data_IF_681706236949
#
_entry.id   IF_681706236949
#
_cell.length_a   1.000
_cell.length_b   1.000
_cell.length_c   1.000
_cell.angle_alpha   90.00
_cell.angle_beta   90.00
_cell.angle_gamma   90.00
#
_symmetry.space_group_name_H-M   'P 1'
#
loop_
_entity.id
_entity.type
_entity.pdbx_description
1 polymer ?
#
# COMPACT_ATOMS: atom_id res chain seq x y z
N UNK A 1 10.75 -3.04 7.79
CA UNK A 1 10.18 -3.92 7.13
C UNK A 1 8.78 -5.03 7.39
N UNK A 2 9.38 -5.55 8.53
CA UNK A 2 7.88 -6.19 9.07
C UNK A 2 6.25 -5.69 9.22
N UNK A 3 6.67 -3.95 9.82
CA UNK A 3 5.62 -3.20 9.82
C UNK A 3 4.62 -3.70 7.86
N UNK A 4 5.17 -2.96 7.10
CA UNK A 4 4.49 -3.49 5.58
C UNK A 4 4.30 -4.78 5.60
N UNK A 5 4.97 -5.95 6.04
CA UNK A 5 4.53 -7.11 5.87
C UNK A 5 3.35 -7.41 6.78
N UNK A 6 3.43 -6.72 7.84
CA UNK A 6 1.68 -6.84 9.17
C UNK A 6 0.57 -6.26 8.23
N UNK A 7 1.05 -5.13 7.42
CA UNK A 7 -0.01 -4.28 6.63
C UNK A 7 -0.30 -5.54 5.36
N UNK A 8 0.17 -5.50 4.57
CA UNK A 8 -0.14 -6.56 3.44
C UNK A 8 -0.62 -8.10 3.70
N UNK A 9 -0.44 -8.75 4.79
CA UNK A 9 -0.82 -10.14 5.18
C UNK A 9 -2.16 -10.03 5.65
N UNK A 10 -3.21 -8.88 5.44
CA UNK A 10 -4.19 -8.44 5.41
C UNK A 10 -4.86 -9.80 6.87
N UNK A 11 -5.06 -9.13 7.82
CA UNK A 11 -5.40 -9.57 9.19
C UNK A 11 -6.69 -8.87 9.40
N UNK A 12 -7.35 -7.54 8.41
CA UNK A 12 -8.22 -6.79 9.16
C UNK A 12 -8.00 -5.87 8.03
N UNK A 13 -9.56 -5.36 7.45
CA UNK A 13 -9.77 -4.29 6.60
C UNK A 13 -10.75 -3.53 7.26
N UNK A 14 -10.75 -2.14 6.97
CA UNK A 14 -11.42 -0.80 7.27
C UNK A 14 -12.44 -1.26 7.31
N UNK A 15 -13.53 -0.96 8.16
CA UNK A 15 -15.19 -1.27 7.95
C UNK A 15 -15.54 0.09 7.27
N UNK A 16 -15.29 1.69 7.64
CA UNK A 16 -15.74 3.03 6.93
C UNK A 16 -14.61 3.63 6.74
N UNK A 17 -14.92 5.07 6.35
CA UNK A 17 -13.86 6.09 6.60
C UNK A 17 -13.51 6.62 7.58
N UNK A 18 -13.86 6.91 9.00
CA UNK A 18 -13.69 6.95 10.04
C UNK A 18 -12.55 5.73 10.34
N UNK A 19 -12.83 4.99 10.55
CA UNK A 19 -11.49 3.80 11.08
C UNK A 19 -10.22 3.76 9.98
N UNK A 20 -10.49 4.33 8.77
CA UNK A 20 -9.64 4.04 7.69
C UNK A 20 -8.86 5.56 8.08
N UNK A 21 -9.54 6.46 8.45
CA UNK A 21 -8.58 8.11 8.56
C UNK A 21 -7.90 8.10 9.99
N UNK A 22 -8.58 7.25 11.02
CA UNK A 22 -7.78 6.80 12.39
C UNK A 22 -6.69 5.59 12.21
N UNK A 23 -7.19 5.24 11.67
CA UNK A 23 -5.60 4.01 10.96
C UNK A 23 -4.66 4.60 10.31
N UNK A 24 -4.76 5.45 9.58
CA UNK A 24 -3.60 6.17 8.46
C UNK A 24 -3.26 7.18 9.27
N UNK A 25 -3.81 7.88 10.15
CA UNK A 25 -3.42 8.68 11.19
C UNK A 25 -2.18 8.25 11.89
N UNK A 26 -2.74 7.02 12.52
CA UNK A 26 -1.73 6.41 13.54
C UNK A 26 -0.63 5.44 12.53
N UNK A 27 -0.97 5.26 11.24
CA UNK A 27 0.68 4.93 10.57
C UNK A 27 1.44 5.97 10.49
N UNK A 28 1.34 7.19 10.22
CA UNK A 28 1.59 8.63 9.54
C UNK A 28 2.64 8.64 10.98
N UNK A 29 1.75 8.85 12.52
CA UNK A 29 2.32 8.93 13.75
C UNK A 29 3.40 7.71 14.19
N UNK A 30 3.26 6.74 13.61
CA UNK A 30 4.43 5.13 13.58
C UNK A 30 5.53 5.78 12.89
N UNK A 31 5.22 5.65 11.45
CA UNK A 31 6.35 6.26 11.03
C UNK A 31 7.13 7.64 11.22
N UNK A 32 6.73 8.60 11.60
CA UNK A 32 7.31 9.92 12.53
C UNK A 32 8.40 9.33 13.29
N UNK A 33 7.68 8.82 13.99
CA UNK A 33 8.36 7.66 15.44
C UNK A 33 9.58 6.89 15.49
N UNK A 34 9.15 6.09 14.06
CA UNK A 34 10.25 5.28 13.68
C UNK A 34 11.80 6.01 13.07
N UNK A 35 10.92 7.01 12.10
CA UNK A 35 12.27 8.03 11.00
C UNK A 35 12.91 8.75 12.64
N UNK A 36 12.15 9.46 13.63
CA UNK A 36 13.55 10.07 14.10
C UNK A 36 14.21 9.12 15.36
N UNK A 37 13.49 7.51 15.71
CA UNK A 37 14.42 6.85 16.76
C UNK A 37 15.73 6.37 15.97
N UNK A 38 15.31 6.21 14.10
CA UNK A 38 16.10 5.58 13.59
C UNK A 38 17.63 6.47 13.46
N UNK A 39 16.94 7.79 12.87
CA UNK A 39 17.69 8.88 12.77
C UNK A 39 18.73 9.02 13.85
N UNK A 40 18.44 8.86 15.06
CA UNK A 40 18.91 8.74 16.41
C UNK A 40 20.08 8.04 16.49
N UNK A 41 19.99 6.51 15.82
CA UNK A 41 20.70 5.57 16.06
C UNK A 41 21.92 5.63 14.37
N UNK A 42 21.77 6.56 14.04
CA UNK A 42 22.61 6.77 12.54
C UNK A 42 22.54 5.95 11.44
N UNK A 43 21.12 5.67 11.33
CA UNK A 43 20.60 4.98 10.74
C UNK A 43 20.21 5.51 9.26
N UNK A 44 20.15 6.60 9.11
CA UNK A 44 19.52 7.89 8.54
C UNK A 44 18.93 7.50 7.47
N UNK A 45 19.75 7.67 6.47
CA UNK A 45 18.76 7.73 4.64
C UNK A 45 18.31 6.16 4.30
N UNK A 46 18.46 4.98 4.85
CA UNK A 46 17.92 3.67 4.51
C UNK A 46 16.00 3.92 5.32
N UNK A 47 16.14 3.90 6.50
CA UNK A 47 15.39 4.27 7.10
C UNK A 47 14.23 4.89 7.09
N UNK A 48 14.98 6.52 7.02
CA UNK A 48 13.90 7.49 5.76
C UNK A 48 13.06 7.44 4.91
N UNK A 49 13.37 6.27 3.75
CA UNK A 49 12.66 5.69 2.89
C UNK A 49 12.10 4.49 3.24
N UNK A 50 12.67 3.49 3.86
CA UNK A 50 11.56 2.53 4.50
C UNK A 50 10.21 3.34 5.30
N UNK A 51 10.51 4.63 6.60
CA UNK A 51 9.42 5.39 7.04
C UNK A 51 8.30 5.64 5.86
N UNK A 52 9.24 6.30 5.24
CA UNK A 52 8.10 7.07 3.93
C UNK A 52 7.40 6.16 3.36
N UNK A 53 7.60 4.61 3.12
CA UNK A 53 6.58 4.08 2.48
C UNK A 53 5.36 4.06 3.40
N UNK A 54 5.67 3.59 4.61
CA UNK A 54 4.34 3.33 5.52
C UNK A 54 3.49 5.08 5.37
N UNK A 55 4.17 6.11 5.68
CA UNK A 55 3.44 7.45 5.11
C UNK A 55 2.71 7.27 3.87
N UNK A 56 3.25 6.94 2.65
CA UNK A 56 2.98 6.63 1.62
C UNK A 56 1.53 6.01 1.33
N UNK A 57 1.46 4.67 2.07
CA UNK A 57 0.39 3.85 1.99
C UNK A 57 -0.90 4.43 2.89
N UNK A 58 -0.67 5.10 4.07
CA UNK A 58 -1.40 6.16 4.62
C UNK A 58 -1.81 7.25 3.90
N UNK A 59 -1.30 7.65 3.34
CA UNK A 59 -2.07 8.49 2.38
C UNK A 59 -3.78 7.93 1.27
N UNK A 60 -3.27 6.84 0.87
CA UNK A 60 -4.38 5.93 0.15
C UNK A 60 -5.31 5.46 0.65
N UNK A 61 -5.00 5.01 2.60
CA UNK A 61 -6.00 4.65 3.28
C UNK A 61 -7.04 6.10 3.82
N UNK A 62 -6.23 7.12 4.00
CA UNK A 62 -7.00 8.49 4.26
C UNK A 62 -7.51 9.42 3.10
N UNK A 63 -7.46 8.75 1.85
CA UNK A 63 -8.11 9.52 0.88
C UNK A 63 -9.69 9.30 1.05
N UNK A 64 -10.48 10.25 1.02
CA UNK A 64 -11.68 9.88 1.39
C UNK A 64 -12.65 9.51 0.31
N UNK A 65 -12.27 10.47 -0.90
CA UNK A 65 -13.07 9.91 -2.25
C UNK A 65 -12.49 8.90 -2.91
N UNK A 66 -13.39 8.06 -3.70
CA UNK A 66 -12.80 6.40 -4.16
C UNK A 66 -12.34 6.83 -5.49
N UNK A 67 -13.22 7.63 -5.81
CA UNK A 67 -12.89 8.24 -7.24
C UNK A 67 -11.94 8.56 -7.85
N UNK A 68 -10.76 9.19 -6.93
CA UNK A 68 -9.35 9.87 -7.40
C UNK A 68 -8.72 8.57 -6.65
N UNK A 69 -8.53 7.35 -6.18
CA UNK A 69 -8.12 6.69 -5.59
C UNK A 69 -6.31 5.97 -6.45
N UNK A 70 -7.19 6.28 -7.80
CA UNK A 70 -6.22 6.01 -9.05
C UNK A 70 -4.84 6.75 -8.78
N UNK A 71 -4.93 8.18 -7.99
CA UNK A 71 -3.74 8.92 -8.37
C UNK A 71 -3.36 9.15 -7.14
N UNK A 72 -3.93 8.26 -5.95
CA UNK A 72 -2.68 7.83 -4.74
C UNK A 72 -2.15 6.79 -5.45
N UNK A 73 -2.53 5.85 -5.51
CA UNK A 73 -2.00 4.39 -5.69
C UNK A 73 -0.76 4.69 -7.19
N UNK A 74 -1.27 5.79 -7.88
CA UNK A 74 -0.16 6.18 -8.92
C UNK A 74 0.68 6.87 -8.40
N UNK A 75 0.66 7.69 -7.23
CA UNK A 75 1.48 8.21 -6.55
C UNK A 75 2.64 7.24 -6.10
N UNK A 76 1.62 6.53 -5.46
CA UNK A 76 2.55 5.38 -4.53
C UNK A 76 3.04 4.38 -5.57
N UNK A 77 3.27 4.05 -6.58
CA UNK A 77 4.07 3.23 -7.56
C UNK A 77 5.02 3.86 -8.21
N UNK A 78 5.19 5.56 -8.54
CA UNK A 78 5.92 6.31 -8.85
C UNK A 78 7.37 6.63 -7.94
N UNK A 79 6.69 6.41 -6.55
CA UNK A 79 7.52 6.90 -5.43
C UNK A 79 8.03 5.28 -5.15
N UNK A 80 7.95 4.16 -5.35
CA UNK A 80 8.05 2.95 -4.97
C UNK A 80 8.16 2.21 -6.02
N UNK A 81 8.83 1.92 -7.44
CA UNK A 81 8.54 0.92 -8.43
C UNK A 81 8.53 -0.09 -8.23
N UNK A 82 9.15 -0.31 -7.52
CA UNK A 82 8.98 -2.32 -7.10
C UNK A 82 7.64 -2.79 -6.43
N UNK A 83 7.03 -1.87 -6.37
CA UNK A 83 5.59 -2.46 -5.75
C UNK A 83 4.97 -2.79 -7.02
N UNK A 84 4.31 -4.42 -7.29
CA UNK A 84 3.90 -5.08 -8.19
C UNK A 84 2.20 -5.10 -7.68
N UNK A 85 1.49 -5.97 -8.83
CA UNK A 85 -0.09 -5.80 -8.38
C UNK A 85 -0.55 -6.35 -7.41
N UNK A 86 0.14 -7.27 -6.84
CA UNK A 86 -0.81 -8.30 -5.54
C UNK A 86 -0.62 -7.31 -4.35
N UNK A 87 0.49 -6.44 -4.46
CA UNK A 87 0.68 -5.51 -3.33
C UNK A 87 -0.26 -4.12 -3.22
N UNK A 88 -0.88 -4.60 -4.87
CA UNK A 88 -1.65 -2.73 -4.80
C UNK A 88 -3.16 -3.26 -4.59
N UNK A 89 -3.35 -4.65 -4.80
CA UNK A 89 -4.59 -5.70 -4.57
C UNK A 89 -4.57 -6.11 -2.98
N UNK A 90 -3.56 -5.68 -2.27
CA UNK A 90 -3.84 -6.40 -0.90
C UNK A 90 -3.98 -5.01 -0.26
N UNK A 91 -3.45 -3.82 -0.67
CA UNK A 91 -3.84 -2.67 -0.04
C UNK A 91 -4.90 -1.81 -0.52
N UNK A 92 -5.80 -2.44 -1.81
CA UNK A 92 -7.22 -1.75 -1.63
C UNK A 92 -7.82 -2.93 -1.05
N UNK A 93 -7.84 -4.19 -0.42
CA UNK A 93 -8.32 -4.78 0.31
C UNK A 93 -7.95 -4.65 1.49
N UNK A 94 -7.08 -4.13 2.14
CA UNK A 94 -7.27 -3.76 3.50
C UNK A 94 -8.20 -2.05 3.79
N UNK A 95 -7.87 -1.40 2.55
CA UNK A 95 -9.02 -0.34 2.49
C UNK A 95 -10.55 -0.56 2.57
N UNK A 96 -10.56 -1.60 1.61
CA UNK A 96 -12.25 -2.23 2.07
C UNK A 96 -13.37 -1.52 1.35
N UNK A 97 -12.88 -0.39 0.98
CA UNK A 97 -14.17 0.12 0.21
C UNK A 97 -14.32 0.25 -1.56
N UNK A 98 -12.94 -0.01 -2.04
CA UNK A 98 -12.62 -0.47 -3.45
C UNK A 98 -13.45 -1.63 -4.23
N UNK A 99 -14.25 -1.47 -4.90
CA UNK A 99 -15.01 -2.18 -5.21
C UNK A 99 -13.72 -3.29 -6.39
N UNK A 100 -14.32 -4.53 -7.13
CA UNK A 100 -13.67 -5.14 -8.11
C UNK A 100 -13.09 -4.87 -9.18
N UNK A 101 -14.10 -4.12 -9.75
CA UNK A 101 -14.18 -3.06 -11.37
C UNK A 101 -13.13 -2.20 -10.89
N UNK A 102 -13.32 -1.19 -9.88
CA UNK A 102 -12.36 0.01 -9.55
C UNK A 102 -11.02 -0.80 -9.43
N UNK A 103 -10.70 -1.86 -8.52
CA UNK A 103 -9.50 -2.58 -7.97
C UNK A 103 -9.11 -3.03 -9.75
N UNK A 104 -9.72 -3.51 -10.42
CA UNK A 104 -9.35 -4.17 -12.16
C UNK A 104 -8.66 -2.66 -12.72
N UNK A 105 -9.58 -1.70 -12.51
CA UNK A 105 -9.42 -0.67 -13.68
C UNK A 105 -8.47 -0.12 -13.35
N UNK A 106 -7.68 0.44 -11.83
CA UNK A 106 -6.75 0.76 -11.21
C UNK A 106 -5.37 0.28 -11.72
N UNK A 107 -5.26 -1.24 -11.42
CA UNK A 107 -4.67 -2.24 -12.05
C UNK A 107 -3.85 -1.53 -13.21
N UNK A 108 -5.08 -2.07 -14.18
CA UNK A 108 -4.98 -2.47 -15.79
C UNK A 108 -4.42 -0.89 -16.09
N UNK A 109 -5.02 0.30 -15.58
CA UNK A 109 -4.48 1.79 -16.17
C UNK A 109 -2.94 2.06 -15.52
N UNK A 110 -2.17 1.35 -14.36
CA UNK A 110 -0.70 1.37 -13.80
C UNK A 110 -0.13 0.19 -14.63
N UNK A 111 -0.64 -0.78 -15.52
CA UNK A 111 0.16 -1.59 -15.82
C UNK A 111 0.54 -0.60 -17.69
N UNK A 112 -0.74 0.18 -18.03
CA UNK A 112 -0.71 0.58 -19.37
C UNK A 112 0.20 1.96 -19.58
N UNK A 113 0.64 2.49 -18.13
CA UNK A 113 1.19 4.01 -17.86
C UNK A 113 2.06 3.33 -16.98
N UNK A 114 3.04 2.73 -17.48
CA UNK A 114 4.40 2.46 -16.34
C UNK A 114 4.96 3.84 -16.29
N UNK A 115 5.53 4.40 -15.31
CA UNK A 115 6.34 5.58 -15.45
C UNK A 115 7.56 5.02 -15.78
N UNK A 116 8.29 5.85 -16.35
CA UNK A 116 9.98 5.41 -16.01
C UNK A 116 10.76 5.84 -15.26
N UNK A 117 11.11 3.97 -14.86
CA UNK A 117 11.97 3.73 -13.78
C UNK A 117 13.25 4.03 -13.67
N UNK A 118 13.35 5.11 -12.71
CA UNK A 118 14.84 5.91 -12.05
C UNK A 118 15.31 4.76 -11.43
N UNK A 119 16.23 3.64 -12.58
CA UNK A 119 16.80 2.79 -11.86
C UNK A 119 17.72 2.53 -10.66
N UNK A 120 17.89 3.91 -9.36
CA UNK A 120 18.56 4.36 -8.52
C UNK A 120 17.79 4.19 -7.46
N UNK A 121 16.23 3.70 -7.58
CA UNK A 121 15.76 3.62 -6.08
C UNK A 121 15.47 2.57 -5.27
N UNK A 122 16.50 2.47 -4.53
CA UNK A 122 16.24 1.49 -3.41
C UNK A 122 15.11 0.10 -3.04
N UNK A 123 15.11 -0.91 -3.25
CA UNK A 123 13.64 -1.51 -3.40
C UNK A 123 13.37 -1.54 -2.03
N UNK A 124 11.81 -1.77 -1.91
CA UNK A 124 11.22 -1.37 -0.53
C UNK A 124 10.61 -2.76 0.09
N UNK A 125 9.81 -2.91 -1.73
CA UNK A 125 8.53 -3.90 -1.63
C UNK A 125 9.09 -5.24 -1.92
N UNK A 126 10.30 -5.44 -1.99
CA UNK A 126 11.11 -6.69 -2.82
C UNK A 126 10.40 -7.94 -1.66
N UNK A 127 10.98 -7.85 -0.57
CA UNK A 127 10.56 -9.12 0.62
C UNK A 127 9.41 -8.80 0.91
N UNK A 128 8.33 -8.35 0.62
CA UNK A 128 7.13 -8.06 0.93
C UNK A 128 6.21 -9.14 0.55
N UNK A 129 5.86 -9.94 0.77
CA UNK A 129 5.09 -11.41 0.48
C UNK A 129 3.93 -10.74 0.74
N UNK A 130 2.89 -10.89 -0.33
CA UNK A 130 1.76 -11.43 -0.21
C UNK A 130 0.53 -12.26 -0.10
N UNK A 131 0.38 -12.68 0.38
CA UNK A 131 -0.79 -14.02 0.88
C UNK A 131 -1.81 -14.46 -0.54
N UNK A 132 -1.45 -15.30 -1.02
CA UNK A 132 -2.34 -15.60 -2.42
C UNK A 132 -4.23 -15.20 -1.98
N UNK A 133 -4.48 -14.94 -1.03
CA UNK A 133 -6.21 -15.40 -0.53
C UNK A 133 -5.99 -14.02 -0.50
N UNK A 134 -5.13 -12.61 -0.69
CA UNK A 134 -5.46 -11.28 -0.93
C UNK A 134 -5.55 -10.99 -2.18
N UNK A 135 -4.83 -11.50 -3.07
CA UNK A 135 -4.99 -11.49 -4.49
C UNK A 135 -6.30 -12.45 -5.25
N UNK A 136 -6.98 -13.30 -4.84
CA UNK A 136 -8.07 -13.84 -4.98
C UNK A 136 -8.89 -13.41 -5.59
N UNK A 137 -9.73 -12.96 -7.13
CA UNK A 137 -10.08 -12.37 -7.39
C UNK A 137 -11.68 -13.67 -7.63
N UNK A 138 -11.59 -14.85 -7.16
CA UNK A 138 -12.03 -15.70 -7.78
C UNK A 138 -13.56 -15.89 -6.74
N UNK A 139 -14.83 -16.18 -7.05
CA UNK A 139 -15.74 -16.41 -6.64
C UNK A 139 -15.73 -17.77 -6.26
N UNK A 140 -16.22 -18.61 -5.02
CA UNK A 140 -16.45 -19.83 -4.67
C UNK A 140 -17.62 -20.37 -5.98
N UNK A 141 -17.27 -21.28 -6.35
CA UNK A 141 -18.37 -21.92 -7.38
C UNK A 141 -19.01 -22.74 -6.30
N UNK A 142 -20.56 -22.64 -5.80
CA UNK A 142 -21.01 -23.37 -5.17
C UNK A 142 -21.64 -24.66 -6.66
N UNK A 143 -20.95 -25.76 -5.79
CA UNK A 143 -21.45 -27.07 -6.89
C UNK A 143 -22.74 -27.16 -6.05
N UNK A 144 -23.60 -27.20 -7.68
CA UNK A 144 -25.37 -27.16 -7.26
C UNK A 144 -24.90 -29.04 -7.29
#
# INVERSE_FOLDING_TARGET
MEYLKSVMQKRISFKNAEERKEGADRMIKEAEQFKFLFRKLSAGDDTDHLCGSISAIAEVFKLVDPTLLYLEVSTLVSKYPDIREEHIAALLAVRGDASREMRQMIIETLNQNKPSVNTNSRPVFRDVAVPASMTSMTVPKLLK
#
